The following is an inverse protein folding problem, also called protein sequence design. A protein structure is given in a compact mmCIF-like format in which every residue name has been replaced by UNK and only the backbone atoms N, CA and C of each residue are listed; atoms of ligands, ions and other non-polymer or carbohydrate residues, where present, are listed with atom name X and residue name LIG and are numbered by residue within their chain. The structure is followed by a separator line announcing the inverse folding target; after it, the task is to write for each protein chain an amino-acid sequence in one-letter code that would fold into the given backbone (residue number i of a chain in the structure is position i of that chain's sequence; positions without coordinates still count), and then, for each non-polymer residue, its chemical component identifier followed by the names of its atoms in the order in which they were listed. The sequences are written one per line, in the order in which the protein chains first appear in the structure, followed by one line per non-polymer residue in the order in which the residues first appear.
data_IF_375202392681
#
_entry.id   IF_375202392681
#
_cell.length_a   1.000
_cell.length_b   1.000
_cell.length_c   1.000
_cell.angle_alpha   90.00
_cell.angle_beta   90.00
_cell.angle_gamma   90.00
#
_symmetry.space_group_name_H-M   'P 1'
#
loop_
_entity.id
_entity.type
_entity.pdbx_description
1 polymer ?
#
# COMPACT_ATOMS: atom_id res chain seq x y z
N UNK A 1 -28.28 3.24 -6.24
CA UNK A 1 -27.68 4.70 -6.13
C UNK A 1 -26.16 4.89 -5.86
N UNK A 2 -25.71 5.10 -7.13
CA UNK A 2 -23.80 5.38 -6.84
C UNK A 2 -23.13 6.21 -6.26
N UNK A 3 -22.96 6.00 -4.81
CA UNK A 3 -22.24 6.94 -3.99
C UNK A 3 -20.89 7.28 -4.78
N UNK A 4 -20.46 8.08 -5.75
CA UNK A 4 -19.11 8.83 -6.01
C UNK A 4 -19.04 9.52 -4.97
N UNK A 5 -17.91 9.04 -4.01
CA UNK A 5 -17.37 9.27 -3.16
C UNK A 5 -16.37 9.93 -3.90
N UNK A 6 -16.02 11.51 -4.45
CA UNK A 6 -14.88 12.04 -4.66
C UNK A 6 -14.31 12.71 -3.08
N UNK A 7 -12.74 11.74 -3.34
CA UNK A 7 -11.67 11.93 -2.53
C UNK A 7 -11.68 13.59 -2.55
N UNK A 8 -12.19 14.79 -2.21
CA UNK A 8 -11.87 15.88 -1.48
C UNK A 8 -10.54 15.85 -0.75
N UNK A 9 -9.41 16.12 -1.08
CA UNK A 9 -8.37 16.17 -0.04
C UNK A 9 -9.29 16.52 1.40
N UNK A 10 -8.90 15.56 2.22
CA UNK A 10 -9.24 16.37 3.27
C UNK A 10 -8.81 17.41 3.83
N UNK A 11 -10.01 18.21 4.19
CA UNK A 11 -9.76 19.52 4.64
C UNK A 11 -9.12 19.39 6.17
N UNK A 12 -9.04 17.95 6.49
CA UNK A 12 -8.68 17.66 7.77
C UNK A 12 -7.18 17.12 7.65
N UNK A 13 -6.87 17.18 6.59
CA UNK A 13 -5.14 16.69 6.38
C UNK A 13 -4.20 17.82 6.89
N UNK A 14 -3.81 18.14 8.14
CA UNK A 14 -3.05 19.45 8.43
C UNK A 14 -1.88 18.98 9.20
N UNK A 15 -1.83 17.75 9.73
CA UNK A 15 -1.21 16.74 10.37
C UNK A 15 0.21 16.39 9.64
N UNK A 16 1.27 15.87 10.02
CA UNK A 16 2.27 15.17 9.29
C UNK A 16 3.05 13.90 9.70
N UNK A 17 2.60 12.64 8.74
CA UNK A 17 3.58 11.47 9.72
C UNK A 17 4.58 11.15 8.55
N UNK A 18 5.12 9.93 8.97
CA UNK A 18 6.91 9.79 8.14
C UNK A 18 5.97 8.16 7.74
N UNK A 19 7.10 8.11 6.52
CA UNK A 19 6.89 6.67 6.00
C UNK A 19 8.31 6.13 5.99
N UNK A 20 8.92 4.83 5.89
CA UNK A 20 10.11 4.22 5.90
C UNK A 20 9.87 2.96 4.84
N UNK A 21 10.61 3.07 3.81
CA UNK A 21 10.18 1.72 2.75
C UNK A 21 11.86 1.32 2.80
N UNK A 22 11.55 -0.07 2.97
CA UNK A 22 12.66 -0.80 2.49
C UNK A 22 12.10 -1.75 1.21
N UNK A 23 13.34 -2.24 0.53
CA UNK A 23 13.38 -2.96 -1.02
C UNK A 23 14.32 -3.72 -0.79
N UNK A 24 13.86 -4.79 -0.72
CA UNK A 24 14.57 -6.10 -0.86
C UNK A 24 14.68 -7.47 -2.28
N UNK A 25 15.37 -7.81 -2.39
CA UNK A 25 15.53 -9.08 -3.26
C UNK A 25 14.43 -10.14 -2.49
N UNK A 26 13.48 -10.74 -2.90
CA UNK A 26 12.94 -11.63 -2.09
C UNK A 26 13.25 -13.38 -1.81
N UNK A 27 14.55 -13.56 -2.71
CA UNK A 27 14.91 -14.81 -2.79
C UNK A 27 16.35 -14.48 -1.99
N UNK A 28 17.39 -13.67 -1.98
CA UNK A 28 18.53 -13.15 -1.24
C UNK A 28 18.33 -12.32 -0.24
N UNK A 29 17.27 -11.91 0.16
CA UNK A 29 17.03 -11.32 1.35
C UNK A 29 18.03 -9.74 1.29
N UNK A 30 18.28 -9.45 -0.33
CA UNK A 30 19.50 -8.65 -0.07
C UNK A 30 18.96 -7.06 -0.67
N UNK A 31 19.35 -5.43 0.23
CA UNK A 31 18.66 -4.67 -0.33
C UNK A 31 19.11 -4.21 -1.76
N UNK A 32 18.05 -3.55 -2.08
CA UNK A 32 17.78 -3.66 -3.98
C UNK A 32 17.53 -1.57 -3.82
N UNK A 33 19.39 -1.04 -4.12
CA UNK A 33 19.18 0.02 -4.90
C UNK A 33 19.10 0.34 -5.72
N UNK A 34 18.38 1.63 -6.41
CA UNK A 34 17.87 2.23 -7.41
C UNK A 34 16.29 1.84 -8.22
N UNK A 35 16.09 1.00 -6.79
CA UNK A 35 14.64 1.05 -7.16
C UNK A 35 13.60 1.75 -7.29
N UNK A 36 12.56 2.03 -8.13
CA UNK A 36 11.56 3.09 -8.09
C UNK A 36 10.68 3.23 -7.53
N UNK A 37 9.94 4.10 -6.59
CA UNK A 37 8.91 4.26 -5.85
C UNK A 37 7.87 5.55 -6.52
N UNK A 38 6.76 5.31 -6.36
CA UNK A 38 6.00 6.10 -6.78
C UNK A 38 4.80 6.08 -5.58
N UNK A 39 4.74 7.29 -5.19
CA UNK A 39 3.73 7.01 -3.64
C UNK A 39 2.22 7.69 -4.55
N UNK A 40 0.97 7.45 -3.93
CA UNK A 40 0.21 8.20 -4.51
C UNK A 40 -1.17 7.79 -3.30
N UNK A 41 -2.22 9.14 -3.33
CA UNK A 41 -3.25 8.61 -2.04
C UNK A 41 -4.00 6.94 -2.56
N UNK A 42 -4.40 5.99 -1.88
CA UNK A 42 -5.07 5.23 -1.48
C UNK A 42 -6.30 5.32 -2.60
N UNK A 43 -7.24 4.88 -4.21
CA UNK A 43 -8.36 5.23 -4.21
C UNK A 43 -7.66 6.24 -5.49
N UNK A 44 -6.54 7.12 -5.31
CA UNK A 44 -6.64 7.80 -6.44
C UNK A 44 -5.09 7.59 -7.61
N UNK A 45 -4.48 6.51 -7.84
CA UNK A 45 -3.47 5.71 -8.44
C UNK A 45 -2.91 7.61 -9.10
N UNK A 46 -3.97 7.75 -10.14
CA UNK A 46 -3.61 8.89 -11.26
C UNK A 46 -2.66 9.99 -10.67
N UNK A 47 -3.10 10.42 -8.82
CA UNK A 47 -2.43 11.51 -8.58
C UNK A 47 -0.81 11.36 -7.50
N UNK A 48 -0.42 11.14 -8.55
CA UNK A 48 1.28 10.68 -7.91
C UNK A 48 1.51 12.23 -6.93
N UNK A 49 2.12 11.49 -5.66
CA UNK A 49 2.94 12.29 -4.94
C UNK A 49 3.59 12.83 -5.32
N UNK A 50 4.45 11.53 -4.90
CA UNK A 50 5.98 11.68 -5.06
C UNK A 50 6.86 10.70 -6.07
N UNK A 51 7.78 11.13 -6.34
CA UNK A 51 8.83 9.32 -6.71
C UNK A 51 10.09 9.75 -6.67
N UNK A 52 10.44 8.36 -6.31
CA UNK A 52 11.83 7.94 -5.20
C UNK A 52 12.38 7.04 -5.68
N UNK A 53 13.63 7.07 -5.17
CA UNK A 53 14.61 6.16 -5.46
C UNK A 53 15.31 5.80 -4.27
N UNK A 54 15.37 4.27 -4.26
CA UNK A 54 15.79 3.67 -2.97
C UNK A 54 17.72 4.49 -3.00
N UNK A 55 17.77 4.38 -1.95
CA UNK A 55 19.78 4.52 -1.72
C UNK A 55 20.35 3.04 -1.91
N UNK A 56 21.38 3.04 -1.25
CA UNK A 56 22.76 2.02 -1.78
C UNK A 56 22.28 0.77 -0.38
N UNK A 57 21.47 1.33 0.81
CA UNK A 57 20.66 0.12 1.56
C UNK A 57 19.42 -0.31 1.41
N UNK A 58 18.73 -0.12 0.15
CA UNK A 58 17.44 -0.58 -0.50
C UNK A 58 16.10 0.73 0.17
N UNK A 59 16.69 1.70 0.56
CA UNK A 59 15.97 2.20 1.62
C UNK A 59 15.42 3.74 1.19
N UNK A 60 14.54 4.22 1.58
CA UNK A 60 13.96 5.74 1.25
C UNK A 60 13.00 6.27 2.42
N UNK A 61 12.94 7.28 3.13
CA UNK A 61 12.28 7.78 3.81
C UNK A 61 11.52 9.35 3.19
N UNK A 62 10.44 9.34 3.86
CA UNK A 62 9.58 10.09 3.73
C UNK A 62 9.21 10.90 5.31
N UNK A 63 9.24 11.96 5.10
CA UNK A 63 9.08 12.69 6.20
C UNK A 63 7.76 13.66 6.80
N UNK A 64 7.63 14.21 5.59
CA UNK A 64 6.26 15.13 5.58
C UNK A 64 5.43 14.64 4.69
N UNK A 65 4.69 13.21 4.64
CA UNK A 65 3.37 12.73 4.29
C UNK A 65 2.41 13.10 5.35
N UNK A 66 0.99 14.02 4.37
CA UNK A 66 -0.08 14.76 5.29
C UNK A 66 -0.70 13.54 5.65
N UNK A 67 -1.56 14.00 7.15
CA UNK A 67 -2.12 12.97 8.06
C UNK A 67 -3.16 13.77 8.67
N UNK A 68 -4.59 13.19 8.83
CA UNK A 68 -5.16 13.52 10.16
C UNK A 68 -4.83 14.36 11.53
N UNK A 69 -5.46 14.77 11.70
CA UNK A 69 -5.15 15.39 13.64
C UNK A 69 -4.77 14.63 14.52
N UNK A 70 -3.97 14.59 15.54
CA UNK A 70 -3.46 13.43 16.26
C UNK A 70 -4.74 13.11 17.21
N UNK A 71 -5.00 14.30 17.22
CA UNK A 71 -6.74 14.09 17.93
C UNK A 71 -7.94 12.91 17.54
N UNK A 72 -7.55 13.00 16.02
CA UNK A 72 -8.56 11.99 15.88
C UNK A 72 -8.17 10.02 16.20
N UNK A 73 -6.94 10.04 16.80
CA UNK A 73 -6.11 9.15 17.14
C UNK A 73 -6.25 8.94 18.65
N UNK A 74 -6.69 9.95 19.50
CA UNK A 74 -6.40 9.83 20.98
C UNK A 74 -7.97 9.47 21.47
N UNK A 75 -9.06 9.78 20.82
CA UNK A 75 -10.44 9.31 21.38
C UNK A 75 -11.11 8.30 20.12
N UNK A 76 -11.90 7.40 20.09
CA UNK A 76 -12.97 6.63 19.90
C UNK A 76 -13.93 7.61 18.87
N UNK A 77 -13.97 7.66 18.17
CA UNK A 77 -14.82 8.37 17.30
C UNK A 77 -15.43 7.97 15.84
N UNK A 78 -16.04 8.59 15.18
CA UNK A 78 -16.13 8.61 13.69
C UNK A 78 -15.11 8.87 12.60
N UNK A 79 -14.10 9.59 12.93
CA UNK A 79 -13.31 10.22 11.81
C UNK A 79 -12.17 9.02 11.95
N UNK A 80 -11.99 8.76 10.92
CA UNK A 80 -10.32 8.27 10.39
C UNK A 80 -9.10 9.07 11.24
N UNK A 81 -8.23 8.24 12.19
CA UNK A 81 -7.23 8.88 12.40
C UNK A 81 -5.85 8.97 11.69
N UNK A 82 -5.93 8.23 10.56
CA UNK A 82 -4.77 7.78 9.54
C UNK A 82 -5.00 8.30 8.13
N UNK A 83 -4.32 8.56 7.43
CA UNK A 83 -4.25 8.89 5.87
C UNK A 83 -3.70 7.28 5.37
N UNK A 84 -4.50 7.22 4.01
CA UNK A 84 -3.76 5.62 3.59
C UNK A 84 -3.25 6.31 2.29
N UNK A 85 -1.96 5.69 2.25
CA UNK A 85 -1.19 5.92 0.86
C UNK A 85 -1.12 3.89 0.27
N UNK A 86 -0.51 4.83 -1.26
CA UNK A 86 -0.32 3.46 -2.29
C UNK A 86 0.70 3.65 -2.48
N UNK A 87 1.86 2.45 -2.59
CA UNK A 87 3.09 2.87 -3.16
C UNK A 87 3.67 1.72 -4.54
N UNK A 88 3.91 1.95 -5.98
CA UNK A 88 4.18 1.25 -7.05
C UNK A 88 5.51 1.37 -6.68
N UNK A 89 6.15 -0.07 -6.78
CA UNK A 89 7.62 -0.54 -6.56
C UNK A 89 8.04 -0.94 -7.76
N UNK A 90 9.23 -0.28 -8.46
CA UNK A 90 9.58 -1.18 -9.71
C UNK A 90 11.60 -0.95 -9.49
N UNK A 91 11.96 -2.08 -10.30
CA UNK A 91 12.95 -2.18 -10.30
C UNK A 91 13.22 -2.91 -11.41
N UNK A 92 14.92 -3.02 -12.04
CA UNK A 92 15.32 -3.32 -13.27
C UNK A 92 15.68 -4.54 -13.08
N UNK A 93 14.89 -5.63 -13.83
CA UNK A 93 14.83 -7.14 -13.55
C UNK A 93 13.93 -7.92 -12.48
N UNK A 94 12.94 -6.57 -11.87
CA UNK A 94 12.36 -7.77 -11.02
C UNK A 94 10.99 -7.26 -11.51
N UNK A 95 9.59 -7.84 -10.75
CA UNK A 95 8.52 -7.73 -10.97
C UNK A 95 8.10 -6.35 -10.33
N UNK A 96 7.32 -5.80 -10.48
CA UNK A 96 6.46 -4.47 -9.98
C UNK A 96 5.87 -4.90 -8.90
N UNK A 97 5.76 -4.18 -7.88
CA UNK A 97 5.05 -4.40 -6.47
C UNK A 97 3.91 -3.70 -6.20
N UNK A 98 2.32 -3.66 -6.00
CA UNK A 98 1.71 -2.51 -6.01
C UNK A 98 1.05 -2.59 -4.50
N UNK A 99 1.49 -1.74 -3.68
CA UNK A 99 0.92 -1.72 -2.12
C UNK A 99 0.20 -0.83 -1.79
N UNK A 100 -1.40 -1.49 -1.72
CA UNK A 100 -2.07 -0.26 -1.48
C UNK A 100 -3.18 -0.16 0.21
N UNK A 101 -3.21 0.40 0.18
CA UNK A 101 -3.98 0.35 1.79
C UNK A 101 -2.70 0.94 2.69
N UNK A 102 -1.58 2.14 3.41
CA UNK A 102 -0.72 1.91 3.74
C UNK A 102 -1.61 3.14 5.08
N UNK A 103 -1.53 3.11 6.22
CA UNK A 103 -2.03 3.91 7.19
C UNK A 103 -0.50 4.74 7.62
N UNK A 104 -0.78 5.64 7.80
CA UNK A 104 -0.05 6.88 8.17
C UNK A 104 -0.72 7.48 9.05
N UNK A 105 -0.31 7.36 10.39
CA UNK A 105 -0.26 8.49 11.63
C UNK A 105 0.01 9.90 12.00
N UNK A 106 -0.65 10.89 12.45
CA UNK A 106 -0.03 11.84 12.56
C UNK A 106 1.08 11.65 13.56
N UNK A 107 2.60 12.45 13.64
CA UNK A 107 3.87 12.31 13.75
C UNK A 107 4.45 10.89 14.43
N UNK A 108 3.85 9.50 14.15
CA UNK A 108 4.55 8.03 13.75
C UNK A 108 4.82 7.96 12.26
N UNK A 109 5.75 6.96 12.87
CA UNK A 109 6.74 6.37 11.41
C UNK A 109 6.02 5.10 10.94
N UNK A 110 5.37 5.29 9.90
CA UNK A 110 5.14 3.73 9.14
C UNK A 110 6.11 3.21 8.34
N UNK A 111 6.21 1.98 8.66
CA UNK A 111 7.29 0.99 8.14
C UNK A 111 6.67 -0.01 7.21
N UNK A 112 7.38 0.33 5.96
CA UNK A 112 7.11 -0.75 4.89
C UNK A 112 8.11 -1.37 4.31
N UNK A 113 8.13 -2.69 4.55
CA UNK A 113 9.24 -3.43 3.58
C UNK A 113 8.50 -4.46 2.67
N UNK A 114 9.31 -3.94 1.07
CA UNK A 114 8.95 -4.49 0.14
C UNK A 114 9.70 -5.41 -0.34
N UNK A 115 9.41 -7.00 -0.57
CA UNK A 115 9.73 -8.14 -1.26
C UNK A 115 9.85 -8.29 -2.57
N UNK A 116 10.77 -7.63 -3.50
CA UNK A 116 10.63 -7.86 -4.74
C UNK A 116 10.85 -9.64 -5.21
N UNK A 117 10.36 -10.02 -6.75
CA UNK A 117 10.60 -11.43 -7.06
C UNK A 117 11.50 -10.76 -8.47
N UNK A 118 12.37 -11.49 -8.87
CA UNK A 118 13.22 -11.23 -9.90
C UNK A 118 12.08 -11.81 -10.87
N UNK A 119 12.39 -11.32 -12.05
CA UNK A 119 11.68 -11.33 -13.29
C UNK A 119 12.22 -12.16 -14.27
N UNK A 120 12.54 -13.52 -14.49
CA UNK A 120 13.12 -14.49 -14.97
C UNK A 120 12.52 -14.05 -16.61
N UNK A 121 11.33 -13.87 -16.76
CA UNK A 121 10.09 -13.81 -17.89
C UNK A 121 8.82 -12.49 -17.05
N UNK A 122 8.65 -11.12 -17.54
CA UNK A 122 8.29 -10.37 -17.74
C UNK A 122 6.62 -10.62 -17.75
N UNK A 123 6.06 -11.19 -17.02
CA UNK A 123 4.24 -11.26 -16.63
C UNK A 123 3.64 -11.56 -15.38
N UNK A 124 4.34 -10.83 -14.15
CA UNK A 124 3.30 -10.29 -13.09
C UNK A 124 3.96 -9.40 -12.61
N UNK A 125 2.27 -8.34 -12.48
CA UNK A 125 1.76 -7.28 -11.21
C UNK A 125 1.89 -7.94 -10.05
N UNK A 126 2.60 -7.84 -8.96
CA UNK A 126 2.46 -8.37 -7.67
C UNK A 126 1.22 -7.08 -7.00
N UNK A 127 0.17 -7.20 -6.53
CA UNK A 127 -0.66 -6.66 -5.68
C UNK A 127 -1.26 -6.87 -4.74
N UNK A 128 -0.90 -6.24 -3.48
CA UNK A 128 -1.04 -6.22 -2.40
C UNK A 128 -1.38 -5.24 -1.54
N UNK A 129 -2.82 -5.84 -1.23
CA UNK A 129 -3.95 -4.76 -0.61
C UNK A 129 -3.52 -4.86 0.98
N UNK A 130 -3.51 -4.05 1.74
CA UNK A 130 -3.58 -3.77 3.03
C UNK A 130 -4.92 -3.91 3.64
N UNK A 131 -5.56 -4.47 4.34
CA UNK A 131 -7.15 -4.53 4.68
C UNK A 131 -7.24 -3.27 5.69
N UNK A 132 -8.32 -2.61 5.56
CA UNK A 132 -8.79 -1.50 6.35
C UNK A 132 -8.42 -1.61 7.85
N UNK A 133 -8.17 -0.92 8.73
CA UNK A 133 -7.68 -1.19 9.99
C UNK A 133 -9.27 -0.88 10.95
N UNK A 134 -9.11 -1.95 11.22
CA UNK A 134 -10.98 -1.77 11.76
C UNK A 134 -10.91 -1.10 13.21
N UNK A 135 -9.73 -1.17 14.00
CA UNK A 135 -9.40 -0.80 15.47
C UNK A 135 -10.12 0.74 15.61
N UNK A 136 -10.01 1.54 14.60
CA UNK A 136 -10.89 2.80 14.69
C UNK A 136 -12.37 3.10 14.37
N UNK A 137 -12.78 1.60 14.14
CA UNK A 137 -14.52 2.12 13.44
C UNK A 137 -15.06 1.25 12.20
N UNK A 138 -15.71 1.55 11.49
CA UNK A 138 -16.51 0.70 10.74
C UNK A 138 -16.16 2.02 9.31
N UNK A 139 -14.28 2.03 8.79
CA UNK A 139 -14.86 2.98 7.76
C UNK A 139 -14.76 2.06 6.41
N UNK A 140 -15.83 2.87 5.77
CA UNK A 140 -15.92 2.11 4.24
C UNK A 140 -14.50 1.82 3.02
N UNK A 141 -14.50 0.90 2.89
CA UNK A 141 -13.17 0.28 2.32
C UNK A 141 -12.84 1.38 1.26
N UNK A 142 -12.08 2.09 0.86
CA UNK A 142 -11.90 2.85 -0.17
C UNK A 142 -11.00 1.61 -1.22
N UNK A 143 -10.75 0.30 -0.87
CA UNK A 143 -10.42 -0.52 -1.93
C UNK A 143 -11.44 -1.51 -2.39
N UNK A 144 -11.96 -1.40 -3.45
CA UNK A 144 -12.86 -2.57 -3.98
C UNK A 144 -13.15 -3.54 -3.25
N UNK A 145 -13.88 -4.18 -2.74
CA UNK A 145 -14.01 -5.71 -2.51
C UNK A 145 -12.98 -6.67 -3.43
N UNK A 146 -13.44 -6.80 -4.73
CA UNK A 146 -12.81 -7.34 -5.73
C UNK A 146 -11.43 -7.33 -5.91
N UNK A 147 -10.73 -6.03 -5.51
CA UNK A 147 -9.55 -6.17 -5.14
C UNK A 147 -8.59 -6.89 -3.95
N UNK A 148 -9.46 -7.07 -2.89
CA UNK A 148 -8.87 -7.26 -1.70
C UNK A 148 -8.79 -8.71 -1.77
N UNK A 149 -7.58 -9.15 -1.64
CA UNK A 149 -7.38 -10.60 -1.95
C UNK A 149 -6.78 -11.24 -0.74
N UNK A 150 -8.11 -12.40 0.09
CA UNK A 150 -7.71 -12.52 1.44
C UNK A 150 -6.00 -13.40 1.37
N UNK A 151 -5.56 -13.34 2.33
CA UNK A 151 -4.74 -13.67 2.91
C UNK A 151 -4.62 -14.91 3.67
N UNK A 152 -4.58 -16.13 3.40
CA UNK A 152 -4.31 -17.76 4.37
C UNK A 152 -3.48 -17.39 5.69
N UNK A 153 -3.97 -18.50 6.17
CA UNK A 153 -3.92 -17.89 7.47
C UNK A 153 -2.18 -18.46 8.00
N UNK A 154 -1.42 -18.98 6.85
CA UNK A 154 0.01 -18.88 6.65
C UNK A 154 0.61 -17.66 6.19
N UNK A 155 -0.44 -16.88 5.86
CA UNK A 155 0.25 -15.52 5.30
C UNK A 155 0.71 -15.69 3.44
N UNK A 156 0.17 -16.37 3.39
CA UNK A 156 0.50 -16.43 2.04
C UNK A 156 -1.28 -15.88 1.22
N UNK A 157 -0.77 -15.25 -0.08
CA UNK A 157 -1.93 -14.02 -0.47
C UNK A 157 -2.13 -15.32 -1.62
N UNK A 158 -3.72 -15.53 -1.08
CA UNK A 158 -4.67 -16.67 -2.02
C UNK A 158 -4.79 -16.12 -3.24
N UNK A 159 -4.20 -16.77 -4.10
CA UNK A 159 -4.45 -15.76 -5.68
C UNK A 159 -5.83 -17.05 -5.89
N UNK A 160 -6.75 -15.70 -6.08
CA UNK A 160 -8.07 -16.22 -6.17
C UNK A 160 -8.38 -17.22 -7.36
N UNK A 161 -9.20 -18.34 -6.99
CA UNK A 161 -9.82 -19.63 -7.65
C UNK A 161 -9.24 -19.14 -9.43
N UNK A 162 -8.46 -20.63 -9.34
CA UNK A 162 -8.36 -21.06 -10.61
C UNK A 162 -10.14 -22.32 -10.68
N UNK A 163 -10.59 -21.58 -11.59
CA UNK A 163 -12.04 -22.08 -11.82
C UNK A 163 -11.42 -22.82 -13.13
N UNK A 164 -11.09 -24.50 -12.63
CA UNK A 164 -10.74 -25.41 -13.85
C UNK A 164 -12.13 -25.80 -14.29
N UNK A 165 -12.41 -25.70 -15.48
CA UNK A 165 -14.06 -25.90 -16.27
C UNK A 165 -13.99 -27.66 -15.87
N UNK A 166 -14.74 -27.88 -15.39
CA UNK A 166 -14.58 -29.44 -15.14
C UNK A 166 -15.39 -29.72 -17.13
N UNK A 167 -14.32 -30.99 -17.21
CA UNK A 167 -14.34 -31.15 -18.53
C UNK A 167 -15.52 -32.17 -18.26
N UNK A 168 -16.53 -31.78 -19.37
CA UNK A 168 -17.15 -32.70 -19.80
C UNK A 168 -16.98 -33.83 -20.53
N UNK A 169 -17.35 -34.80 -19.89
CA UNK A 169 -16.93 -36.51 -20.38
C UNK A 169 -18.53 -36.70 -20.89
#
# INVERSE_FOLDING_TARGET
MVYVHTMETPQDMIDKGKMHINVYDKQQGAPLANARITLSYTGNPDSIINELVTDSEGAVNLDELLAPPIEYSMEPGEKQPFAEYTIDVSANGYEETNISGIDVFSGETSIQDVYLNENEYAVAEDNIVIPVNTLYGNYPAKIPESEIKPLNQSGEIVLSRVVIPETIV
#
